data_IF_363773843851
#
_entry.id   IF_363773843851
#
_cell.length_a   1.000
_cell.length_b   1.000
_cell.length_c   1.000
_cell.angle_alpha   90.00
_cell.angle_beta   90.00
_cell.angle_gamma   90.00
#
_symmetry.space_group_name_H-M   'P 1'
#
loop_
_entity.id
_entity.type
_entity.pdbx_description
1 polymer ?
#
# COMPACT_ATOMS: atom_id res chain seq x y z
N UNK A 1 22.29 -19.76 -35.72
CA UNK A 1 20.86 -19.58 -34.90
C UNK A 1 20.55 -20.45 -33.74
N UNK A 2 20.49 -21.11 -32.64
CA UNK A 2 20.34 -21.46 -31.47
C UNK A 2 18.19 -21.85 -31.92
N UNK A 3 17.89 -23.18 -31.63
CA UNK A 3 16.03 -23.64 -31.98
C UNK A 3 15.45 -22.06 -31.29
N UNK A 4 15.82 -21.74 -29.91
CA UNK A 4 14.94 -21.06 -29.46
C UNK A 4 15.09 -19.54 -29.89
N UNK A 5 15.96 -19.02 -30.95
CA UNK A 5 15.90 -17.49 -31.72
C UNK A 5 15.02 -17.98 -32.87
N UNK A 6 14.90 -18.97 -33.41
CA UNK A 6 14.25 -19.58 -34.12
C UNK A 6 12.93 -19.36 -34.05
N UNK A 7 12.48 -20.21 -33.17
CA UNK A 7 10.92 -20.14 -32.50
C UNK A 7 10.51 -19.07 -31.99
N UNK A 8 11.30 -17.99 -31.60
CA UNK A 8 10.89 -16.49 -31.21
C UNK A 8 10.53 -16.01 -32.78
N UNK A 9 11.77 -15.41 -33.86
CA UNK A 9 11.76 -14.84 -34.85
C UNK A 9 10.04 -15.28 -35.81
N UNK A 10 10.26 -16.69 -35.69
CA UNK A 10 8.81 -17.35 -36.47
C UNK A 10 7.40 -17.08 -35.76
N UNK A 11 7.97 -16.57 -34.54
CA UNK A 11 6.21 -16.65 -33.46
C UNK A 11 6.73 -14.99 -33.44
N UNK A 12 6.91 -13.82 -33.75
CA UNK A 12 7.09 -12.98 -32.74
C UNK A 12 5.91 -12.36 -32.09
N UNK A 13 4.71 -12.36 -33.23
CA UNK A 13 3.53 -11.67 -32.92
C UNK A 13 3.27 -12.26 -31.69
N UNK A 14 3.35 -13.37 -31.82
CA UNK A 14 2.53 -14.30 -30.46
C UNK A 14 3.24 -14.06 -29.42
N UNK A 15 5.23 -13.71 -29.18
CA UNK A 15 5.27 -13.28 -28.15
C UNK A 15 5.32 -12.11 -27.75
N UNK A 16 4.73 -10.86 -28.34
CA UNK A 16 4.43 -9.72 -28.56
C UNK A 16 3.22 -9.72 -27.31
N UNK A 17 2.14 -10.42 -27.98
CA UNK A 17 1.26 -10.41 -27.36
C UNK A 17 1.01 -11.29 -26.18
N UNK A 18 1.58 -12.05 -25.90
CA UNK A 18 2.22 -12.50 -24.54
C UNK A 18 2.87 -11.57 -23.65
N UNK A 19 3.89 -10.61 -24.07
CA UNK A 19 4.31 -9.94 -23.26
C UNK A 19 3.39 -8.94 -23.00
N UNK A 20 3.06 -8.49 -23.68
CA UNK A 20 1.97 -7.28 -23.43
C UNK A 20 0.67 -7.75 -22.77
N UNK A 21 0.25 -8.68 -22.50
CA UNK A 21 -0.69 -9.43 -21.68
C UNK A 21 0.00 -9.77 -20.56
N UNK A 22 1.17 -10.06 -20.33
CA UNK A 22 1.93 -10.48 -18.94
C UNK A 22 1.98 -8.69 -18.48
N UNK A 23 2.79 -7.81 -18.95
CA UNK A 23 2.32 -6.19 -18.93
C UNK A 23 1.46 -5.78 -18.12
N UNK A 24 -0.02 -5.89 -18.90
CA UNK A 24 -1.31 -5.55 -18.50
C UNK A 24 -1.49 -6.08 -17.13
N UNK A 25 -1.39 -7.58 -16.88
CA UNK A 25 -1.91 -8.08 -15.70
C UNK A 25 -0.74 -7.49 -14.37
N UNK A 26 0.60 -7.51 -15.02
CA UNK A 26 1.42 -6.81 -13.59
C UNK A 26 0.91 -5.51 -13.18
N UNK A 27 0.62 -4.21 -14.51
CA UNK A 27 0.01 -3.18 -14.25
C UNK A 27 -0.88 -3.28 -13.35
N UNK A 28 -1.93 -4.28 -13.65
CA UNK A 28 -3.69 -4.03 -13.40
C UNK A 28 -3.52 -4.98 -11.54
N UNK A 29 -2.37 -5.48 -11.51
CA UNK A 29 -1.98 -5.88 -10.08
C UNK A 29 -1.64 -5.21 -9.25
N UNK A 30 -0.47 -4.05 -9.63
CA UNK A 30 0.06 -3.12 -8.58
C UNK A 30 -0.80 -1.76 -8.41
N UNK A 31 -1.83 -1.56 -9.23
CA UNK A 31 -3.09 -0.93 -9.14
C UNK A 31 -3.94 -1.16 -7.97
N UNK A 32 -3.91 -2.52 -7.56
CA UNK A 32 -5.05 -3.21 -6.65
C UNK A 32 -4.44 -2.87 -5.21
N UNK A 33 -3.45 -2.33 -4.79
CA UNK A 33 -2.88 -2.58 -3.09
C UNK A 33 -2.59 -1.23 -2.79
N UNK A 34 -3.35 0.20 -3.76
CA UNK A 34 -3.46 1.55 -3.55
C UNK A 34 -1.91 2.38 -4.03
N UNK A 35 -2.09 3.26 -3.80
CA UNK A 35 -0.85 4.32 -3.86
C UNK A 35 0.12 3.62 -3.14
N UNK A 36 1.62 3.42 -3.37
CA UNK A 36 2.71 3.16 -2.22
C UNK A 36 3.46 4.69 -1.97
N UNK A 37 3.92 5.41 -1.33
CA UNK A 37 4.50 5.79 -0.91
C UNK A 37 5.79 5.81 -0.10
N UNK A 38 6.84 6.12 -0.26
CA UNK A 38 7.74 6.70 0.46
C UNK A 38 7.63 7.25 1.67
N UNK A 39 8.86 7.11 2.67
CA UNK A 39 9.06 7.94 3.91
C UNK A 39 8.69 9.64 3.90
N UNK A 40 9.45 10.22 3.00
CA UNK A 40 9.77 11.43 2.27
C UNK A 40 7.83 11.66 1.80
N UNK A 41 7.47 11.17 0.35
CA UNK A 41 6.40 11.47 0.87
C UNK A 41 5.37 11.60 1.99
N UNK A 42 5.39 10.05 2.64
CA UNK A 42 4.12 10.09 3.59
C UNK A 42 4.73 11.48 4.93
N UNK A 43 5.60 11.45 5.15
CA UNK A 43 5.57 13.05 5.61
C UNK A 43 5.23 13.83 5.05
N UNK A 44 5.41 14.72 3.93
CA UNK A 44 5.01 15.12 3.06
C UNK A 44 2.95 15.46 3.33
N UNK A 45 2.40 14.51 2.66
CA UNK A 45 0.95 14.04 3.43
C UNK A 45 0.87 14.52 4.82
N UNK A 46 1.81 13.58 5.36
CA UNK A 46 1.17 14.35 7.56
C UNK A 46 1.18 15.35 7.46
N UNK A 47 2.31 16.53 6.71
CA UNK A 47 2.50 17.88 6.83
C UNK A 47 1.35 18.40 5.92
N UNK A 48 0.77 18.27 4.86
CA UNK A 48 0.43 19.22 4.09
C UNK A 48 -1.34 18.57 4.23
N UNK A 49 -1.53 17.43 3.75
CA UNK A 49 -2.85 16.69 4.22
C UNK A 49 -3.66 16.50 4.84
N UNK A 50 -2.78 15.90 6.45
CA UNK A 50 -3.98 15.95 7.56
C UNK A 50 -4.80 14.42 7.27
N UNK A 51 -3.76 13.18 6.83
CA UNK A 51 -4.44 12.11 6.46
C UNK A 51 -4.92 11.52 7.49
N UNK A 52 -6.13 10.43 7.63
CA UNK A 52 -6.10 9.75 8.65
C UNK A 52 -5.08 8.11 8.58
N UNK A 53 -4.49 8.59 9.35
CA UNK A 53 -3.05 7.56 9.08
C UNK A 53 -3.76 6.10 10.60
N UNK A 54 -3.61 5.27 9.73
CA UNK A 54 -4.41 3.87 10.54
C UNK A 54 -3.06 2.83 10.50
N UNK A 55 -2.28 2.19 11.70
CA UNK A 55 -1.87 1.32 11.90
C UNK A 55 -2.33 0.22 12.31
N UNK A 56 -1.71 -0.92 11.06
CA UNK A 56 -2.22 -2.08 10.85
C UNK A 56 -1.90 -3.61 11.87
N UNK A 57 -1.38 -2.61 12.89
CA UNK A 57 -0.31 -3.95 13.53
C UNK A 57 -0.62 -4.29 14.89
N UNK A 58 -0.43 -4.70 15.45
CA UNK A 58 -0.47 -5.97 16.72
C UNK A 58 -0.67 -4.52 17.86
N UNK A 59 -2.04 -4.63 18.61
CA UNK A 59 -2.00 -3.37 19.91
C UNK A 59 -0.50 -3.16 20.33
N UNK A 60 0.42 -4.62 20.85
CA UNK A 60 1.54 -4.31 21.51
C UNK A 60 2.67 -3.80 20.76
N UNK A 61 2.65 -4.06 19.57
CA UNK A 61 3.78 -3.04 18.60
C UNK A 61 3.67 -1.67 18.34
N UNK A 62 2.27 -1.27 18.19
CA UNK A 62 1.46 -0.12 18.16
C UNK A 62 2.36 0.51 19.77
N UNK A 63 1.90 0.18 20.60
CA UNK A 63 2.22 0.96 21.91
C UNK A 63 3.54 1.22 22.29
N UNK A 64 4.52 -0.38 21.29
CA UNK A 64 5.69 0.10 22.05
C UNK A 64 6.45 1.31 20.85
N UNK A 65 5.70 1.90 19.97
CA UNK A 65 6.16 3.06 18.99
C UNK A 65 5.45 2.64 18.07
N UNK A 66 4.84 4.11 17.24
CA UNK A 66 4.14 3.83 16.31
C UNK A 66 4.61 5.63 15.32
N UNK A 67 4.31 5.81 14.27
CA UNK A 67 4.18 7.28 13.76
C UNK A 67 3.56 7.82 14.29
N UNK A 68 3.26 9.37 14.31
CA UNK A 68 2.86 10.00 15.18
C UNK A 68 1.63 10.67 14.31
N UNK A 69 0.47 10.33 15.26
CA UNK A 69 -0.92 10.73 14.44
C UNK A 69 -1.36 9.11 14.10
N UNK A 70 -1.03 8.77 14.16
CA UNK A 70 -1.49 7.15 13.88
C UNK A 70 -2.25 6.46 14.74
N UNK A 71 -3.66 6.00 14.04
CA UNK A 71 -4.67 4.85 15.34
C UNK A 71 -4.50 3.55 15.14
N UNK A 72 -4.48 2.91 15.94
CA UNK A 72 -4.12 1.76 15.64
C UNK A 72 -5.92 0.96 15.82
N UNK A 73 -5.17 0.19 14.23
CA UNK A 73 -7.13 -0.40 13.66
C UNK A 73 -6.56 -1.78 13.44
N UNK A 74 -7.55 -2.73 13.43
CA UNK A 74 -7.53 -4.51 12.96
C UNK A 74 -7.56 -4.13 11.66
N UNK A 75 -7.02 -4.97 10.56
CA UNK A 75 -7.31 -5.01 9.54
C UNK A 75 -8.98 -5.45 9.25
N UNK A 76 -9.85 -6.03 9.76
CA UNK A 76 -11.14 -6.76 9.53
C UNK A 76 -11.80 -5.14 10.02
N UNK A 77 -11.40 -4.36 10.73
CA UNK A 77 -12.34 -2.60 10.83
C UNK A 77 -12.34 -2.14 10.31
N UNK A 78 -11.64 -1.81 9.18
CA UNK A 78 -11.66 -1.18 7.86
C UNK A 78 -12.29 -1.80 6.81
N UNK A 79 -13.63 -1.26 7.02
CA UNK A 79 -15.00 -1.34 6.84
C UNK A 79 -15.87 -0.11 6.98
N UNK A 80 -16.29 0.31 6.26
CA UNK A 80 -17.39 1.24 6.11
C UNK A 80 -18.38 1.67 7.18
N UNK A 81 -18.38 2.32 8.07
CA UNK A 81 -19.47 1.79 9.23
C UNK A 81 -18.89 1.88 10.39
N UNK A 82 -17.44 0.98 10.40
CA UNK A 82 -17.22 0.49 11.59
C UNK A 82 -16.67 1.57 12.53
N UNK A 83 -17.03 1.93 13.87
CA UNK A 83 -16.59 2.47 14.97
C UNK A 83 -15.60 3.65 15.21
N UNK A 84 -14.23 2.79 14.68
CA UNK A 84 -12.81 3.01 15.07
C UNK A 84 -12.49 3.61 13.44
N UNK A 85 -12.88 3.30 12.26
CA UNK A 85 -12.82 3.51 11.00
C UNK A 85 -13.74 5.24 10.58
N UNK A 86 -12.83 6.29 10.46
CA UNK A 86 -13.92 7.38 10.59
C UNK A 86 -13.83 8.20 9.18
N UNK A 87 -12.67 7.56 8.28
CA UNK A 87 -12.43 8.31 6.84
C UNK A 87 -13.70 8.20 6.47
N UNK A 88 -13.92 9.52 5.48
CA UNK A 88 -14.59 9.22 4.36
C UNK A 88 -14.14 8.63 3.25
N UNK A 89 -14.62 8.49 1.53
CA UNK A 89 -14.52 7.98 0.48
C UNK A 89 -13.55 8.73 -0.12
N UNK A 90 -13.44 9.95 0.20
CA UNK A 90 -12.78 10.46 -0.37
C UNK A 90 -11.50 11.57 0.04
N UNK A 91 -11.51 10.93 1.49
CA UNK A 91 -10.51 11.54 2.30
C UNK A 91 -9.04 10.75 2.13
N UNK A 92 -7.82 11.16 2.60
CA UNK A 92 -6.34 10.76 2.32
C UNK A 92 -6.25 9.85 3.46
N UNK A 93 -5.99 8.45 3.23
CA UNK A 93 -5.35 7.42 4.45
C UNK A 93 -4.71 6.86 3.96
N UNK A 94 -4.14 6.67 4.92
CA UNK A 94 -2.35 6.23 4.64
C UNK A 94 -2.65 4.72 5.52
N UNK A 95 -2.49 3.74 5.34
CA UNK A 95 -2.14 2.50 5.71
C UNK A 95 -0.77 2.33 6.40
N UNK A 96 -0.56 1.48 7.22
CA UNK A 96 0.58 1.22 7.93
C UNK A 96 1.01 -0.22 8.20
N UNK A 97 1.56 -1.09 7.96
CA UNK A 97 1.98 -2.36 8.76
C UNK A 97 3.60 -2.71 9.11
N UNK A 98 3.77 -3.50 9.23
CA UNK A 98 5.63 -4.01 9.54
C UNK A 98 5.97 -3.83 8.26
N UNK A 99 5.79 -4.66 7.23
CA UNK A 99 6.50 -4.45 5.96
C UNK A 99 5.94 -3.67 4.56
N UNK A 100 4.46 -3.87 4.34
CA UNK A 100 3.56 -2.82 3.77
C UNK A 100 2.92 -4.04 3.23
N UNK A 101 2.66 -5.28 3.26
CA UNK A 101 2.12 -6.13 2.72
C UNK A 101 1.07 -6.71 3.76
N UNK A 102 0.48 -5.94 4.62
CA UNK A 102 -0.90 -6.23 4.83
C UNK A 102 -1.56 -5.23 4.26
N UNK A 103 -0.94 -3.77 4.93
CA UNK A 103 -1.16 -2.65 4.12
C UNK A 103 -1.80 -2.64 2.90
N UNK A 104 -0.59 -3.14 1.74
CA UNK A 104 -1.28 -3.38 0.17
C UNK A 104 -2.41 -3.65 0.24
N UNK A 105 -2.67 -5.21 1.10
CA UNK A 105 -4.13 -5.93 0.64
C UNK A 105 -5.04 -5.23 1.03
N UNK A 106 -5.41 -4.36 2.52
CA UNK A 106 -6.28 -3.72 3.22
C UNK A 106 -6.57 -2.85 2.39
N UNK A 107 -5.54 -2.23 1.35
CA UNK A 107 -5.80 -0.76 0.90
C UNK A 107 -6.49 -1.30 -0.70
N UNK A 108 -6.23 -2.52 -1.14
CA UNK A 108 -7.04 -2.97 -2.11
C UNK A 108 -8.73 -3.37 -1.73
N UNK A 109 -9.23 -3.88 -0.60
CA UNK A 109 -10.40 -3.80 0.05
C UNK A 109 -10.68 -2.75 0.32
N UNK A 110 -10.15 -1.67 1.01
CA UNK A 110 -10.86 -0.20 0.62
C UNK A 110 -11.31 0.46 -0.53
N UNK A 111 -10.35 0.22 -1.54
CA UNK A 111 -11.04 0.66 -2.93
C UNK A 111 -12.18 0.16 -3.02
N UNK A 112 -12.00 -1.27 -3.11
CA UNK A 112 -12.89 -2.10 -3.54
C UNK A 112 -14.66 -1.61 -2.97
N UNK A 113 -14.40 -0.86 -1.91
CA UNK A 113 -15.38 -0.57 -1.08
C UNK A 113 -15.58 0.89 -1.63
N UNK A 114 -15.31 1.74 -2.59
CA UNK A 114 -14.96 3.01 -3.16
C UNK A 114 -14.50 4.13 -2.29
N UNK A 115 -13.31 3.72 -1.44
CA UNK A 115 -12.54 4.93 -1.26
C UNK A 115 -11.55 4.65 -2.17
N UNK A 116 -11.32 6.51 -2.47
CA UNK A 116 -10.13 7.15 -3.78
C UNK A 116 -8.90 6.91 -3.21
N UNK A 117 -8.99 7.33 -2.55
CA UNK A 117 -6.82 8.03 -2.04
C UNK A 117 -7.11 7.35 -1.14
N UNK A 118 -6.62 6.30 -0.78
CA UNK A 118 -5.54 4.89 -0.19
C UNK A 118 -4.34 5.21 -0.33
N UNK A 119 -3.46 5.23 0.38
CA UNK A 119 -1.99 5.28 0.48
C UNK A 119 -1.18 3.81 1.28
N UNK A 120 -0.14 3.56 0.93
CA UNK A 120 0.51 2.53 1.43
C UNK A 120 2.17 2.84 1.92
N UNK A 121 1.73 3.05 3.15
CA UNK A 121 3.56 3.57 3.20
C UNK A 121 4.56 2.17 3.01
N UNK A 122 5.16 2.34 1.60
CA UNK A 122 6.48 1.28 1.41
C UNK A 122 7.29 0.32 2.57
N UNK A 123 7.66 -0.54 2.80
CA UNK A 123 8.19 -1.28 3.41
C UNK A 123 7.89 -0.74 4.90
N UNK A 124 6.71 -0.25 5.12
CA UNK A 124 5.94 -0.45 6.49
C UNK A 124 6.75 0.48 7.35
N UNK A 125 6.69 0.00 8.87
CA UNK A 125 6.95 0.67 9.78
C UNK A 125 9.06 0.40 10.00
N UNK A 126 9.30 -0.95 9.19
CA UNK A 126 10.59 -1.43 9.19
C UNK A 126 11.21 -0.40 8.50
N UNK A 127 11.24 -0.03 6.94
CA UNK A 127 11.27 1.16 6.40
C UNK A 127 11.43 2.50 6.94
N UNK A 128 10.47 2.83 7.36
CA UNK A 128 10.03 4.20 8.16
C UNK A 128 11.35 4.20 9.52
N UNK A 129 11.53 3.04 10.77
CA UNK A 129 13.18 2.83 11.06
C UNK A 129 14.12 2.98 11.05
N UNK A 130 14.27 2.47 10.04
CA UNK A 130 15.89 2.28 8.83
C UNK A 130 16.02 3.75 8.44
N UNK A 131 15.26 4.35 7.78
CA UNK A 131 15.59 5.82 6.98
C UNK A 131 15.60 6.93 8.13
N UNK A 132 15.52 6.45 9.27
CA UNK A 132 15.88 7.42 10.70
C UNK A 132 14.99 8.01 11.54
N UNK A 133 13.80 7.89 11.16
CA UNK A 133 12.31 8.92 11.42
C UNK A 133 11.68 8.09 12.79
N UNK A 134 11.61 8.67 13.54
CA UNK A 134 10.80 8.60 15.07
C UNK A 134 10.14 8.21 15.26
N UNK A 135 9.64 7.45 16.16
CA UNK A 135 8.47 6.52 16.52
C UNK A 135 8.15 7.58 17.97
N UNK A 136 6.77 7.49 18.07
CA UNK A 136 6.18 7.76 19.53
C UNK A 136 5.71 6.96 20.05
N UNK A 137 5.44 6.71 21.45
CA UNK A 137 4.90 5.90 22.62
C UNK A 137 3.61 6.33 22.81
N UNK A 138 2.65 5.03 22.81
CA UNK A 138 1.53 5.49 22.89
C UNK A 138 0.78 4.83 24.01
#
# INVERSE_FOLDING_TARGET
MNKFSLFISENFLVVILLLSLISILIIYERRKGGKKVDTAEMTRLINKENPFVYDLRSAAEFSAGSVSGASNIQPSSLVKGDALFKANENDCIVLICKTGTTSAKSAGDLKKQGYTNVNVLSGGITNWTQSGLPLVKN
#
